data_IF_935592210152
#
_entry.id   IF_935592210152
#
_cell.length_a   1.000
_cell.length_b   1.000
_cell.length_c   1.000
_cell.angle_alpha   90.00
_cell.angle_beta   90.00
_cell.angle_gamma   90.00
#
_symmetry.space_group_name_H-M   'P 1'
#
loop_
_entity.id
_entity.type
_entity.pdbx_description
1 polymer ?
#
# COMPACT_ATOMS: atom_id res chain seq x y z
N UNK A 1 15.38 15.91 22.84
CA UNK A 1 16.29 15.17 22.80
C UNK A 1 15.96 13.73 22.09
N UNK A 2 16.04 13.43 20.71
CA UNK A 2 15.54 11.87 20.36
C UNK A 2 16.14 10.82 21.07
N UNK A 3 15.21 9.90 20.88
CA UNK A 3 16.19 8.34 21.56
C UNK A 3 17.21 8.17 20.95
N UNK A 4 18.06 7.01 21.65
CA UNK A 4 19.66 6.89 21.50
C UNK A 4 19.78 5.83 19.87
N UNK A 5 20.35 6.09 18.67
CA UNK A 5 20.24 4.81 18.06
C UNK A 5 20.28 3.39 18.44
N UNK A 6 19.74 3.05 18.04
CA UNK A 6 19.55 1.23 18.07
C UNK A 6 20.93 0.89 17.65
N UNK A 7 21.47 -0.40 18.29
CA UNK A 7 22.65 -1.03 17.90
C UNK A 7 22.51 -1.60 16.62
N UNK A 8 23.35 -1.15 16.02
CA UNK A 8 23.86 -1.64 14.51
C UNK A 8 24.11 -3.12 14.71
N UNK A 9 24.22 -3.81 13.46
CA UNK A 9 24.31 -4.98 13.78
C UNK A 9 25.68 -5.22 13.71
N UNK A 10 26.68 -4.77 13.69
CA UNK A 10 28.51 -4.44 13.85
C UNK A 10 28.58 -4.02 14.66
N UNK A 11 28.09 -3.66 15.94
CA UNK A 11 27.94 -3.24 17.31
C UNK A 11 27.70 -4.59 18.07
N UNK A 12 26.14 -5.06 17.69
CA UNK A 12 25.84 -6.37 17.89
C UNK A 12 26.66 -7.40 17.91
N UNK A 13 27.87 -7.47 17.01
CA UNK A 13 28.29 -8.77 16.29
C UNK A 13 30.06 -8.44 17.73
N UNK A 14 30.34 -7.24 17.65
CA UNK A 14 31.04 -6.71 18.20
C UNK A 14 31.20 -7.15 19.92
N UNK A 15 29.76 -7.03 20.49
CA UNK A 15 29.24 -7.31 21.93
C UNK A 15 29.05 -8.47 21.96
N UNK A 16 28.90 -8.85 20.83
CA UNK A 16 29.01 -10.55 21.03
C UNK A 16 30.10 -11.26 20.94
N UNK A 17 30.56 -11.42 20.56
CA UNK A 17 32.54 -11.71 20.46
C UNK A 17 33.05 -11.33 21.67
N UNK A 18 32.85 -10.40 22.38
CA UNK A 18 33.26 -9.76 23.19
C UNK A 18 33.10 -10.62 24.83
N UNK A 19 31.70 -10.24 25.04
CA UNK A 19 31.17 -11.05 25.71
C UNK A 19 31.32 -12.90 26.16
N UNK A 20 31.26 -13.75 24.92
CA UNK A 20 31.97 -14.36 24.85
C UNK A 20 32.92 -14.89 25.13
N UNK A 21 34.29 -14.02 24.89
CA UNK A 21 35.02 -14.25 25.39
C UNK A 21 35.48 -13.38 27.44
N UNK A 22 34.60 -13.79 27.75
CA UNK A 22 34.49 -13.28 28.82
C UNK A 22 35.16 -11.23 29.31
N UNK A 23 34.91 -11.00 28.40
CA UNK A 23 35.60 -9.40 28.54
C UNK A 23 34.67 -8.78 29.81
N UNK A 24 34.97 -7.66 30.44
CA UNK A 24 34.30 -7.01 31.72
C UNK A 24 33.50 -5.63 31.29
N UNK A 25 31.94 -5.75 31.29
CA UNK A 25 31.18 -4.94 30.65
C UNK A 25 31.73 -3.38 30.56
N UNK A 26 32.83 -3.06 31.38
CA UNK A 26 33.18 -1.43 31.44
C UNK A 26 34.39 -1.44 30.01
N UNK A 27 34.96 -2.50 29.25
CA UNK A 27 35.66 -2.71 28.37
C UNK A 27 35.01 -2.82 27.08
N UNK A 28 33.86 -3.61 27.39
CA UNK A 28 33.01 -3.86 26.05
C UNK A 28 32.55 -2.44 25.42
N UNK A 29 32.27 -1.92 26.67
CA UNK A 29 31.61 -0.14 26.52
C UNK A 29 32.44 0.69 26.03
N UNK A 30 33.58 0.72 26.51
CA UNK A 30 34.99 1.43 26.05
C UNK A 30 35.40 1.28 24.61
N UNK A 31 35.21 -0.12 24.20
CA UNK A 31 35.25 -0.80 22.61
C UNK A 31 34.30 0.24 21.66
N UNK A 32 32.97 -0.51 22.37
CA UNK A 32 32.14 -0.21 21.38
C UNK A 32 31.39 0.93 21.63
N UNK A 33 31.92 1.80 22.52
CA UNK A 33 31.70 3.06 22.46
C UNK A 33 30.22 3.53 22.44
N UNK A 34 30.26 2.59 23.73
CA UNK A 34 28.08 2.71 23.34
C UNK A 34 27.84 2.58 25.43
N UNK A 35 26.85 3.14 26.07
CA UNK A 35 26.86 2.97 27.29
C UNK A 35 26.43 1.95 27.93
N UNK A 36 26.95 1.16 29.09
CA UNK A 36 26.35 0.08 29.53
C UNK A 36 25.43 -0.58 29.84
N UNK A 37 24.21 -0.12 29.78
CA UNK A 37 22.71 0.24 29.72
C UNK A 37 22.60 -0.67 28.44
N UNK A 38 23.05 0.22 27.42
CA UNK A 38 22.70 -0.91 25.79
C UNK A 38 23.10 -1.96 25.86
N UNK A 39 24.18 -2.37 26.08
CA UNK A 39 25.03 -3.41 26.00
C UNK A 39 24.73 -4.44 27.24
N UNK A 40 23.90 -4.36 28.38
CA UNK A 40 23.47 -4.78 29.47
C UNK A 40 21.80 -5.18 28.67
N UNK A 41 21.18 -3.99 28.19
CA UNK A 41 19.68 -4.61 27.80
C UNK A 41 19.97 -5.27 26.10
N UNK A 42 20.76 -5.44 25.37
CA UNK A 42 21.41 -6.14 24.24
C UNK A 42 21.41 -7.58 25.03
N UNK A 43 22.55 -7.63 25.92
CA UNK A 43 22.74 -9.12 26.24
C UNK A 43 21.78 -9.88 27.30
N UNK A 44 20.57 -9.06 27.49
CA UNK A 44 19.39 -10.09 28.00
C UNK A 44 18.50 -10.25 27.04
N UNK A 45 18.46 -9.54 25.65
CA UNK A 45 17.52 -9.61 25.03
C UNK A 45 17.93 -9.93 23.44
N UNK A 46 18.87 -10.95 23.35
CA UNK A 46 19.82 -11.00 22.17
C UNK A 46 18.77 -11.03 20.86
N UNK A 47 18.16 -12.24 20.93
CA UNK A 47 17.02 -12.59 19.94
C UNK A 47 15.51 -11.65 19.75
N UNK A 48 15.50 -10.57 21.02
CA UNK A 48 14.03 -10.06 20.74
C UNK A 48 14.85 -8.20 20.52
N UNK A 49 16.14 -8.02 20.23
CA UNK A 49 16.97 -6.49 20.43
C UNK A 49 16.34 -5.40 19.43
N UNK A 50 15.76 -5.09 19.55
CA UNK A 50 14.87 -4.46 17.93
C UNK A 50 14.22 -4.90 17.26
N UNK A 51 13.76 -6.23 17.41
CA UNK A 51 12.28 -6.55 17.02
C UNK A 51 11.03 -6.14 17.34
N UNK A 52 11.00 -5.54 18.55
CA UNK A 52 9.77 -4.78 18.60
C UNK A 52 9.73 -3.28 17.86
N UNK A 53 8.28 -3.53 17.24
CA UNK A 53 7.50 -2.59 16.48
C UNK A 53 7.55 -1.60 17.10
N UNK A 54 7.61 -0.53 17.24
CA UNK A 54 6.70 0.90 18.20
C UNK A 54 5.05 0.45 17.06
N UNK A 55 4.14 0.40 18.36
CA UNK A 55 2.81 0.71 17.86
C UNK A 55 2.29 1.67 16.69
N UNK A 56 3.22 3.03 16.64
CA UNK A 56 3.14 3.90 15.26
C UNK A 56 2.10 5.41 15.90
N UNK A 57 1.89 6.14 15.08
CA UNK A 57 0.56 6.66 15.08
C UNK A 57 -0.75 6.24 14.33
N UNK A 58 -1.44 6.10 15.82
CA UNK A 58 -3.09 5.56 14.77
C UNK A 58 -3.63 6.38 13.92
N UNK A 59 -4.00 5.92 12.88
CA UNK A 59 -5.10 6.19 11.73
C UNK A 59 -6.13 7.53 12.34
N UNK A 60 -6.34 8.14 11.57
CA UNK A 60 -7.09 8.94 11.77
C UNK A 60 -8.85 8.12 11.81
N UNK A 61 -8.93 7.04 10.77
CA UNK A 61 -9.96 6.21 10.74
C UNK A 61 -10.06 5.11 11.51
N UNK A 62 -11.13 5.14 11.56
CA UNK A 62 -11.20 3.49 11.90
C UNK A 62 -11.83 2.55 11.18
N UNK A 63 -11.69 1.20 11.84
CA UNK A 63 -12.02 0.21 10.79
C UNK A 63 -13.26 0.23 9.72
N UNK A 64 -14.53 0.41 10.55
CA UNK A 64 -15.42 0.25 9.91
C UNK A 64 -15.83 1.40 8.86
N UNK A 65 -15.34 2.77 9.60
CA UNK A 65 -14.62 3.97 8.22
C UNK A 65 -14.23 3.32 6.97
N UNK A 66 -13.41 2.84 7.62
CA UNK A 66 -12.35 2.14 6.03
C UNK A 66 -13.23 1.07 5.24
N UNK A 67 -14.22 0.77 6.02
CA UNK A 67 -15.27 -0.47 5.03
C UNK A 67 -15.78 -0.04 4.32
N UNK A 68 -16.81 1.26 5.13
CA UNK A 68 -17.67 2.28 4.26
C UNK A 68 -17.07 2.53 2.99
N UNK A 69 -15.84 3.03 2.94
CA UNK A 69 -15.06 3.91 2.35
C UNK A 69 -14.76 3.08 1.16
N UNK A 70 -14.43 1.89 1.32
CA UNK A 70 -13.96 0.91 -0.26
C UNK A 70 -15.40 0.40 -0.50
N UNK A 71 -16.55 0.07 0.42
CA UNK A 71 -17.44 -0.04 -0.18
C UNK A 71 -18.54 1.08 -0.67
N UNK A 72 -19.06 2.59 -0.47
CA UNK A 72 -19.11 3.54 -1.39
C UNK A 72 -18.58 3.66 -2.62
N UNK A 73 -17.04 3.14 -2.24
CA UNK A 73 -16.00 3.81 -3.82
C UNK A 73 -16.35 2.17 -4.52
N UNK A 74 -17.22 0.96 -4.36
CA UNK A 74 -17.40 0.47 -5.36
C UNK A 74 -18.63 0.73 -5.81
N UNK A 75 -19.75 1.25 -5.53
CA UNK A 75 -20.93 1.66 -6.37
C UNK A 75 -20.67 2.91 -7.11
N UNK A 76 -19.77 4.06 -6.66
CA UNK A 76 -19.73 4.87 -7.26
C UNK A 76 -18.68 4.81 -8.30
N UNK A 77 -18.36 3.96 -9.02
CA UNK A 77 -17.47 4.05 -9.70
C UNK A 77 -18.24 4.64 -11.58
N UNK A 78 -17.27 5.50 -12.14
CA UNK A 78 -16.17 6.33 -11.57
C UNK A 78 -15.99 7.53 -11.04
N UNK A 79 -17.51 8.19 -10.29
CA UNK A 79 -17.01 9.80 -10.19
C UNK A 79 -15.54 9.92 -9.14
N UNK A 80 -15.22 10.99 -9.34
CA UNK A 80 -14.04 12.19 -8.32
C UNK A 80 -14.26 11.94 -7.03
N UNK A 81 -12.88 11.35 -6.62
CA UNK A 81 -12.76 10.96 -5.15
C UNK A 81 -13.41 12.02 -4.28
N UNK A 82 -13.26 13.36 -4.74
CA UNK A 82 -13.98 14.58 -3.74
C UNK A 82 -15.14 14.44 -3.20
N UNK A 83 -16.24 13.56 -3.54
CA UNK A 83 -17.65 13.67 -3.11
C UNK A 83 -17.25 12.46 -1.86
N UNK A 84 -16.52 11.41 -1.89
CA UNK A 84 -16.44 10.48 -0.72
C UNK A 84 -15.18 10.48 0.03
N UNK A 85 -14.62 11.29 -0.46
CA UNK A 85 -13.28 12.04 0.87
C UNK A 85 -14.16 13.32 1.53
N UNK A 86 -14.66 13.86 1.28
CA UNK A 86 -15.82 14.77 2.31
C UNK A 86 -16.67 14.39 3.30
N UNK A 87 -17.22 13.16 2.96
CA UNK A 87 -18.06 12.36 3.66
C UNK A 87 -17.32 11.32 4.88
N UNK A 88 -15.89 11.30 4.70
CA UNK A 88 -15.42 11.07 5.86
C UNK A 88 -14.06 12.03 6.72
N UNK A 89 -14.12 13.38 5.92
CA UNK A 89 -12.75 14.17 6.84
C UNK A 89 -11.93 13.60 6.05
N UNK A 90 -11.59 12.95 4.69
CA UNK A 90 -10.63 12.51 4.47
C UNK A 90 -9.72 13.20 3.11
N UNK A 91 -8.58 13.67 3.80
CA UNK A 91 -7.48 14.14 2.20
C UNK A 91 -7.39 13.21 1.47
N UNK A 92 -7.34 14.14 0.17
CA UNK A 92 -7.14 12.92 -1.01
C UNK A 92 -5.95 11.78 -1.22
N UNK A 93 -5.28 12.08 -0.82
CA UNK A 93 -3.84 11.22 -0.25
C UNK A 93 -3.95 10.23 0.52
N UNK A 94 -5.21 10.40 1.44
CA UNK A 94 -5.18 9.48 2.51
C UNK A 94 -5.87 9.05 1.50
N UNK A 95 -7.49 8.86 0.71
CA UNK A 95 -7.92 7.96 0.52
C UNK A 95 -7.52 7.45 -0.71
N UNK A 96 -6.48 7.85 -1.59
CA UNK A 96 -5.80 7.01 -2.42
C UNK A 96 -5.05 5.78 -1.39
N UNK A 97 -4.42 6.23 -0.46
CA UNK A 97 -3.54 5.09 0.39
C UNK A 97 -4.49 3.88 0.78
N UNK A 98 -5.68 4.40 0.99
CA UNK A 98 -6.86 3.49 1.40
C UNK A 98 -6.94 2.56 0.43
N UNK A 99 -7.52 2.76 -0.77
CA UNK A 99 -7.77 2.18 -1.93
C UNK A 99 -6.72 1.65 -2.62
N UNK A 100 -5.34 1.73 -2.29
CA UNK A 100 -4.48 0.81 -2.70
C UNK A 100 -3.93 -0.15 -1.87
N UNK A 101 -5.18 -0.02 -0.55
CA UNK A 101 -4.93 -1.02 0.35
C UNK A 101 -6.13 -2.12 0.44
N UNK A 102 -6.88 -1.64 -0.13
CA UNK A 102 -8.26 -2.27 0.16
C UNK A 102 -8.02 -3.41 -0.78
N UNK A 103 -7.97 -4.77 -0.29
CA UNK A 103 -7.83 -5.55 -1.21
C UNK A 103 -9.29 -6.43 -1.74
N UNK A 104 -10.12 -6.02 -1.27
CA UNK A 104 -11.84 -5.97 -1.74
C UNK A 104 -11.55 -5.52 -3.13
N UNK A 105 -10.40 -4.94 -3.83
CA UNK A 105 -10.50 -4.31 -5.36
C UNK A 105 -9.75 -4.77 -6.03
N UNK A 106 -9.65 -5.04 -6.73
CA UNK A 106 -9.24 -6.20 -7.86
C UNK A 106 -9.39 -4.92 -9.12
N UNK A 107 -8.31 -4.38 -9.20
CA UNK A 107 -7.59 -3.22 -10.46
C UNK A 107 -6.93 -4.31 -11.34
N UNK A 108 -7.72 -4.56 -12.74
CA UNK A 108 -7.22 -4.99 -13.73
C UNK A 108 -6.36 -3.36 -14.29
N UNK A 109 -5.55 -4.15 -15.20
CA UNK A 109 -5.12 -2.65 -16.19
C UNK A 109 -6.18 -2.76 -17.40
N UNK A 110 -6.02 -1.65 -17.80
CA UNK A 110 -6.65 -1.66 -19.06
C UNK A 110 -6.06 -2.00 -20.28
N UNK A 111 -6.55 -2.57 -20.81
CA UNK A 111 -6.42 -2.69 -21.85
C UNK A 111 -6.40 -1.68 -23.16
N UNK A 112 -4.99 -1.73 -24.03
CA UNK A 112 -4.89 -0.53 -24.79
C UNK A 112 -5.91 -0.72 -25.70
N UNK A 113 -7.32 0.36 -25.79
CA UNK A 113 -8.16 0.60 -27.26
C UNK A 113 -7.42 0.72 -28.42
N UNK A 114 -7.70 -0.77 -29.36
CA UNK A 114 -6.40 -0.40 -30.69
C UNK A 114 -6.62 0.97 -30.91
N UNK A 115 -5.72 1.61 -31.63
CA UNK A 115 -5.97 3.14 -32.39
C UNK A 115 -7.09 2.64 -33.30
N UNK A 116 -7.93 3.74 -33.38
CA UNK A 116 -9.24 3.75 -34.34
C UNK A 116 -8.20 4.73 -35.62
N UNK A 117 -7.76 4.74 -36.70
CA UNK A 117 -7.80 4.70 -37.85
C UNK A 117 -8.99 6.02 -38.06
N UNK A 118 -8.52 7.04 -38.77
CA UNK A 118 -9.55 7.90 -39.51
C UNK A 118 -10.98 6.93 -40.31
N UNK A 119 -9.51 6.12 -40.74
CA UNK A 119 -10.93 5.47 -41.53
C UNK A 119 -11.62 4.69 -40.62
N UNK A 120 -11.25 3.75 -39.74
CA UNK A 120 -12.29 3.05 -38.95
C UNK A 120 -13.92 4.02 -37.87
N UNK A 121 -12.91 5.24 -37.93
CA UNK A 121 -14.11 6.17 -37.38
C UNK A 121 -15.35 6.59 -38.01
N UNK A 122 -14.91 6.67 -39.08
CA UNK A 122 -16.08 7.27 -40.32
C UNK A 122 -17.15 6.08 -40.83
N UNK A 123 -16.44 4.61 -40.65
CA UNK A 123 -17.09 3.37 -40.96
C UNK A 123 -17.73 3.57 -39.59
N UNK A 124 -17.27 3.28 -38.14
CA UNK A 124 -17.93 2.86 -37.24
C UNK A 124 -19.24 4.12 -36.96
N UNK A 125 -18.99 5.66 -37.70
CA UNK A 125 -20.20 6.60 -37.69
C UNK A 125 -20.96 6.59 -38.88
N UNK A 126 -20.70 5.61 -40.12
CA UNK A 126 -21.78 5.54 -40.90
C UNK A 126 -22.43 4.13 -40.30
N UNK A 127 -21.92 3.21 -39.90
CA UNK A 127 -22.53 2.47 -39.08
C UNK A 127 -23.94 2.42 -38.57
N UNK A 128 -23.04 3.35 -37.17
CA UNK A 128 -24.27 3.92 -36.11
C UNK A 128 -24.68 4.98 -37.01
N UNK A 129 -24.67 5.35 -37.45
CA UNK A 129 -25.77 6.49 -38.04
C UNK A 129 -26.88 5.74 -39.12
N UNK A 130 -26.62 4.16 -39.76
CA UNK A 130 -27.72 3.24 -40.42
C UNK A 130 -28.34 2.86 -39.48
N UNK A 131 -27.32 2.01 -38.19
CA UNK A 131 -27.78 1.19 -37.08
C UNK A 131 -29.30 1.83 -36.29
N UNK A 132 -29.13 3.24 -36.51
CA UNK A 132 -29.81 3.92 -35.55
C UNK A 132 -31.43 3.77 -36.20
N UNK A 133 -31.36 3.61 -37.70
CA UNK A 133 -32.38 3.58 -38.19
C UNK A 133 -33.10 1.78 -38.34
N UNK A 134 -32.52 0.71 -37.46
CA UNK A 134 -33.00 -0.65 -37.72
C UNK A 134 -33.57 -1.20 -36.44
N UNK A 135 -34.46 -1.97 -37.08
CA UNK A 135 -35.19 -2.76 -35.43
C UNK A 135 -34.15 -3.74 -35.10
N UNK A 136 -33.75 -3.30 -34.31
CA UNK A 136 -33.06 -4.48 -33.61
C UNK A 136 -33.87 -5.49 -32.86
N UNK A 137 -34.94 -5.53 -32.49
CA UNK A 137 -35.74 -6.79 -32.07
C UNK A 137 -35.97 -7.44 -32.99
N UNK A 138 -35.23 -7.40 -34.29
CA UNK A 138 -35.21 -8.79 -35.11
C UNK A 138 -34.05 -9.75 -35.34
N UNK A 139 -32.65 -8.77 -35.06
CA UNK A 139 -31.66 -9.00 -35.09
C UNK A 139 -30.90 -10.22 -34.32
N UNK A 140 -30.83 -11.78 -34.61
CA UNK A 140 -29.94 -12.40 -34.05
C UNK A 140 -28.55 -12.46 -33.95
N UNK A 141 -28.27 -12.05 -32.57
CA UNK A 141 -26.78 -11.52 -32.81
C UNK A 141 -26.21 -13.06 -32.12
N UNK A 142 -24.96 -13.76 -32.74
CA UNK A 142 -24.33 -14.75 -32.39
C UNK A 142 -22.81 -14.57 -32.38
N UNK A 143 -22.52 -15.62 -30.90
CA UNK A 143 -20.98 -15.18 -30.21
C UNK A 143 -20.50 -15.82 -30.49
N UNK A 144 -19.68 -15.50 -32.55
CA UNK A 144 -18.44 -16.27 -32.61
C UNK A 144 -17.14 -16.52 -31.20
N UNK A 145 -16.69 -17.92 -30.79
CA UNK A 145 -16.15 -17.85 -29.71
C UNK A 145 -14.76 -18.37 -31.32
N UNK A 146 -13.78 -17.46 -31.05
CA UNK A 146 -12.83 -18.27 -31.84
C UNK A 146 -11.56 -18.66 -31.02
#
# INVERSE_FOLDING_TARGET
MGPASTLSLHERGQIKALSTTGYPLKRIADVVKRSRKDIMNFLRHQEEYGTKKSSGRSGKLNDREKGIFCALRRITRPAPLEPVGRAIDASESMAWRMLNKCSNIVRSRWEKCPHLIEGHKNERLRFARYSLRFDWGKVLVFEIRL
#
